data_IF_702880301121
#
_entry.id   IF_702880301121
#
_cell.length_a   1.000
_cell.length_b   1.000
_cell.length_c   1.000
_cell.angle_alpha   90.00
_cell.angle_beta   90.00
_cell.angle_gamma   90.00
#
_symmetry.space_group_name_H-M   'P 1'
#
loop_
_entity.id
_entity.type
_entity.pdbx_description
1 polymer ?
#
# COMPACT_ATOMS: atom_id res chain seq x y z
N UNK A 1 -11.30 -4.86 -17.49
CA UNK A 1 -10.57 -4.40 -16.55
C UNK A 1 -10.39 -4.98 -14.91
N UNK A 2 -9.17 -5.84 -15.17
CA UNK A 2 -8.76 -6.50 -14.12
C UNK A 2 -8.00 -5.48 -13.38
N UNK A 3 -8.62 -4.92 -11.87
CA UNK A 3 -8.29 -3.45 -11.35
C UNK A 3 -7.10 -4.19 -10.37
N UNK A 4 -7.01 -5.09 -9.90
CA UNK A 4 -6.60 -4.95 -9.49
C UNK A 4 -6.54 -6.87 -8.54
N UNK A 5 -5.62 -7.99 -8.17
CA UNK A 5 -5.51 -9.56 -7.74
C UNK A 5 -5.78 -9.05 -6.32
N UNK A 6 -7.24 -9.42 -5.62
CA UNK A 6 -7.46 -9.61 -4.16
C UNK A 6 -9.14 -9.61 -4.40
N UNK A 7 -9.54 -10.55 -3.11
CA UNK A 7 -10.80 -10.39 -2.74
C UNK A 7 -11.49 -9.78 -1.95
N UNK A 8 -10.97 -7.91 -1.26
CA UNK A 8 -11.49 -7.57 -0.71
C UNK A 8 -11.96 -6.76 -0.73
N UNK A 9 -13.48 -6.25 0.05
CA UNK A 9 -14.28 -5.54 -0.80
C UNK A 9 -13.99 -4.19 -0.87
N UNK A 10 -12.60 -3.33 -0.38
CA UNK A 10 -12.05 -2.41 -0.52
C UNK A 10 -11.14 -1.86 -1.98
N UNK A 11 -10.91 -2.83 -2.18
CA UNK A 11 -10.12 -3.04 -3.60
C UNK A 11 -10.83 -2.22 -4.87
N UNK A 12 -10.14 -1.63 -5.18
CA UNK A 12 -10.63 -0.54 -6.08
C UNK A 12 -11.40 0.70 -5.94
N UNK A 13 -11.73 0.40 -4.15
CA UNK A 13 -12.42 1.79 -3.39
C UNK A 13 -11.68 2.45 -2.94
N UNK A 14 -11.85 3.97 -2.53
CA UNK A 14 -11.02 4.79 -2.05
C UNK A 14 -10.93 4.20 -0.20
N UNK A 15 -9.91 4.00 0.18
CA UNK A 15 -9.86 4.04 1.31
C UNK A 15 -10.31 5.05 2.79
N UNK A 16 -11.55 4.67 3.16
CA UNK A 16 -11.50 5.46 4.58
C UNK A 16 -10.78 6.19 5.31
N UNK A 17 -10.71 7.41 5.20
CA UNK A 17 -9.32 8.49 5.47
C UNK A 17 -9.49 8.55 7.13
N UNK A 18 -10.42 7.93 7.67
CA UNK A 18 -10.54 8.23 9.13
C UNK A 18 -9.91 6.79 10.05
N UNK A 19 -9.63 5.83 8.86
CA UNK A 19 -8.86 4.51 9.77
C UNK A 19 -7.53 4.94 10.29
N UNK A 20 -7.65 4.31 11.53
CA UNK A 20 -6.46 4.49 12.42
C UNK A 20 -5.47 3.23 12.30
N UNK A 21 -4.36 3.72 11.87
CA UNK A 21 -2.89 2.65 12.73
C UNK A 21 -2.11 3.02 13.60
N UNK A 22 -1.96 1.75 14.59
CA UNK A 22 -1.08 1.45 15.52
C UNK A 22 0.41 0.92 15.23
N UNK A 23 1.35 2.46 15.12
CA UNK A 23 2.42 2.08 14.44
C UNK A 23 3.19 1.09 15.92
N UNK A 24 4.51 0.61 15.32
CA UNK A 24 5.31 -0.53 16.27
C UNK A 24 5.54 0.20 17.41
N UNK A 25 5.66 1.45 18.02
CA UNK A 25 6.10 2.44 19.05
C UNK A 25 4.88 2.53 19.83
N UNK A 26 3.52 1.80 19.29
CA UNK A 26 2.40 2.40 19.92
C UNK A 26 1.67 3.73 19.58
N UNK A 27 2.39 4.84 18.97
CA UNK A 27 1.68 5.58 18.12
C UNK A 27 0.69 5.38 17.82
N UNK A 28 -0.44 6.35 17.24
CA UNK A 28 -1.78 6.14 16.38
C UNK A 28 -1.59 7.49 15.14
N UNK A 29 -1.57 7.01 13.92
CA UNK A 29 -1.61 7.53 12.85
C UNK A 29 -3.26 7.69 12.25
N UNK A 30 -3.05 7.91 11.40
CA UNK A 30 -4.57 8.03 10.27
C UNK A 30 -4.40 7.99 8.84
N UNK A 31 -4.47 7.28 7.84
CA UNK A 31 -4.25 6.69 6.52
C UNK A 31 -4.20 8.07 5.63
N UNK A 32 -5.50 9.31 6.01
CA UNK A 32 -5.12 10.62 5.70
C UNK A 32 -4.33 11.68 5.95
N UNK A 33 -3.44 11.06 7.14
CA UNK A 33 -1.97 12.13 7.41
C UNK A 33 -1.05 11.35 6.95
N UNK A 34 -1.01 10.19 6.67
CA UNK A 34 -0.17 9.62 5.41
C UNK A 34 0.06 9.77 3.88
N UNK A 35 -1.39 10.10 3.47
CA UNK A 35 -1.58 10.42 2.70
C UNK A 35 -1.65 11.89 2.12
N UNK A 36 -1.47 12.91 3.09
CA UNK A 36 -1.13 14.44 2.89
C UNK A 36 0.29 14.10 2.42
N UNK A 37 1.03 13.29 1.73
CA UNK A 37 2.49 13.74 1.26
C UNK A 37 2.43 13.73 -0.12
N UNK A 38 0.81 13.36 -0.66
CA UNK A 38 0.80 12.86 -2.32
C UNK A 38 1.37 12.13 -2.56
N UNK A 39 2.12 10.85 -1.59
CA UNK A 39 2.38 9.71 -1.85
C UNK A 39 1.66 8.81 -2.06
N UNK A 40 1.90 7.09 -2.73
CA UNK A 40 1.07 5.98 -2.23
C UNK A 40 1.84 5.63 -0.83
N UNK A 41 0.84 4.92 -0.50
CA UNK A 41 1.32 3.96 0.76
C UNK A 41 0.64 2.68 0.51
N UNK A 42 1.77 2.06 0.98
CA UNK A 42 2.00 0.73 1.67
C UNK A 42 2.07 0.23 2.83
N UNK A 43 1.10 0.05 3.35
CA UNK A 43 0.88 -0.65 4.70
C UNK A 43 1.12 -1.85 4.66
N UNK A 44 1.72 -2.54 5.77
CA UNK A 44 1.76 -4.00 5.57
C UNK A 44 1.97 -4.43 7.68
N UNK A 45 1.74 -5.61 7.53
CA UNK A 45 2.49 -6.14 9.30
C UNK A 45 3.58 -7.17 8.96
N UNK A 46 4.06 -7.44 7.40
CA UNK A 46 4.72 -8.19 6.91
C UNK A 46 6.32 -7.25 6.39
N UNK A 47 7.30 -7.86 7.32
CA UNK A 47 8.86 -6.88 6.81
C UNK A 47 9.17 -7.38 5.54
N UNK A 48 9.06 -8.82 4.67
CA UNK A 48 8.83 -9.18 3.57
C UNK A 48 8.28 -8.48 2.63
N UNK A 49 7.32 -8.30 2.68
CA UNK A 49 6.25 -7.34 1.80
C UNK A 49 6.96 -5.99 2.18
N UNK A 50 7.23 -5.23 2.78
CA UNK A 50 7.92 -4.11 3.00
C UNK A 50 9.33 -3.69 1.85
N UNK A 51 9.98 -5.13 2.03
CA UNK A 51 11.13 -5.03 1.22
C UNK A 51 10.77 -5.04 -0.14
N UNK A 52 10.01 -5.42 -0.74
CA UNK A 52 9.67 -5.23 -2.30
C UNK A 52 9.22 -3.97 -2.64
N UNK A 53 8.59 -2.92 -1.88
CA UNK A 53 8.29 -1.41 -1.90
C UNK A 53 9.43 -1.05 -1.65
N UNK A 54 11.08 -1.30 -1.80
CA UNK A 54 11.76 -0.50 -1.25
C UNK A 54 12.58 0.61 -2.70
N UNK A 55 12.50 0.09 -3.78
CA UNK A 55 12.94 0.55 -4.89
C UNK A 55 12.00 1.49 -5.37
N UNK A 56 10.37 2.10 -4.81
CA UNK A 56 9.26 2.99 -5.13
C UNK A 56 9.92 4.44 -4.40
N UNK A 57 10.35 4.06 -3.50
CA UNK A 57 10.49 5.14 -2.53
C UNK A 57 10.26 6.75 -2.55
N UNK A 58 10.51 6.69 -3.84
CA UNK A 58 10.40 8.69 -4.62
C UNK A 58 8.87 8.68 -4.53
N UNK A 59 7.89 7.65 -4.62
CA UNK A 59 6.54 8.04 -4.89
C UNK A 59 5.62 7.11 -3.93
N UNK A 60 6.47 6.07 -3.08
CA UNK A 60 5.58 5.28 -2.18
C UNK A 60 6.22 5.24 -0.66
N UNK A 61 5.18 5.46 -0.05
CA UNK A 61 6.02 5.54 1.43
C UNK A 61 5.38 3.74 2.02
N UNK A 62 6.32 3.42 2.65
CA UNK A 62 6.00 1.81 3.34
C UNK A 62 6.20 1.91 4.63
N UNK A 63 4.58 1.72 5.37
CA UNK A 63 4.65 1.78 6.80
C UNK A 63 4.37 0.51 7.19
N UNK A 64 5.53 0.39 8.35
CA UNK A 64 4.52 -1.35 9.07
C UNK A 64 3.67 -0.74 10.11
N UNK A 65 2.75 -1.10 10.32
CA UNK A 65 1.67 -1.00 11.41
C UNK A 65 0.52 -1.54 11.00
N UNK A 66 -0.09 -2.02 12.67
CA UNK A 66 -1.42 -2.71 12.61
C UNK A 66 -2.54 -1.76 12.42
N UNK A 67 -3.94 -2.04 11.94
CA UNK A 67 -5.23 -1.13 12.19
C UNK A 67 -5.50 -1.41 13.46
N UNK A 68 -6.11 -0.03 13.83
CA UNK A 68 -6.07 0.26 15.64
C UNK A 68 -7.74 -0.27 15.57
N UNK A 69 -8.26 -0.51 14.76
CA UNK A 69 -9.56 -1.06 14.71
C UNK A 69 -9.27 -2.18 13.02
N UNK A 70 -9.35 -3.13 13.07
CA UNK A 70 -9.27 -3.78 11.70
C UNK A 70 -10.73 -3.46 10.91
N UNK A 71 -10.72 -3.56 10.00
CA UNK A 71 -12.36 -3.66 8.85
C UNK A 71 -12.34 -5.23 9.14
N UNK A 72 -13.33 -5.53 8.70
CA UNK A 72 -14.03 -6.93 8.32
C UNK A 72 -14.45 -6.90 7.00
N UNK A 73 -13.83 -8.00 5.94
CA UNK A 73 -12.66 -8.95 5.98
C UNK A 73 -11.43 -8.22 6.85
N UNK A 74 -10.63 -8.85 7.34
CA UNK A 74 -9.08 -8.55 8.40
C UNK A 74 -8.56 -8.01 6.86
N UNK A 75 -7.59 -6.73 7.01
CA UNK A 75 -6.63 -6.15 5.80
C UNK A 75 -5.16 -6.10 6.54
N UNK A 76 -4.54 -7.16 5.96
CA UNK A 76 -3.06 -7.20 6.86
C UNK A 76 -1.97 -6.45 5.98
N UNK A 77 -2.67 -6.40 4.49
CA UNK A 77 -1.61 -5.67 3.84
C UNK A 77 -2.34 -5.15 2.52
N UNK A 78 -2.28 -3.56 2.58
CA UNK A 78 -3.08 -2.87 1.25
C UNK A 78 -2.13 -2.06 0.66
N UNK A 79 -1.72 -1.63 -0.69
CA UNK A 79 -1.54 -0.84 -1.78
C UNK A 79 -2.63 0.29 -1.22
N UNK A 80 -2.02 1.87 -1.33
CA UNK A 80 -3.28 2.49 -1.35
C UNK A 80 -2.23 3.75 -2.15
N UNK A 81 -3.12 4.14 -3.55
CA UNK A 81 -2.29 4.88 -4.47
C UNK A 81 -2.49 6.60 -3.99
N UNK A 82 -1.53 7.60 -4.70
CA UNK A 82 -1.67 9.15 -3.61
C UNK A 82 -3.41 9.35 -3.83
N UNK A 83 -4.51 9.23 -4.66
CA UNK A 83 -5.77 9.56 -4.63
C UNK A 83 -6.51 8.75 -3.93
N UNK A 84 -5.71 8.18 -2.80
CA UNK A 84 -6.74 7.43 -1.77
C UNK A 84 -7.10 6.05 -2.06
N UNK A 85 -7.35 5.88 -3.28
CA UNK A 85 -7.87 4.15 -4.33
C UNK A 85 -6.59 3.18 -3.97
N UNK A 86 -7.87 2.09 -3.38
CA UNK A 86 -6.80 0.61 -2.85
C UNK A 86 -6.60 0.08 -4.54
N UNK A 87 -4.65 -0.03 -4.50
CA UNK A 87 -4.29 -0.73 -5.89
C UNK A 87 -4.34 -2.23 -5.55
N UNK A 88 -4.37 -2.85 -4.55
CA UNK A 88 -4.03 -3.94 -4.11
C UNK A 88 -4.32 -4.18 -2.51
N UNK A 89 -4.31 -5.87 -2.29
CA UNK A 89 -4.78 -5.86 -0.89
C UNK A 89 -4.00 -7.63 -1.03
N UNK A 90 -3.85 -8.04 0.74
CA UNK A 90 -3.59 -9.34 0.97
C UNK A 90 -5.44 -10.32 1.06
N UNK A 91 -4.96 -11.14 0.88
CA UNK A 91 -4.06 -12.39 0.39
C UNK A 91 -3.97 -11.77 -0.87
N UNK A 92 -3.23 -11.92 -1.67
CA UNK A 92 -2.40 -12.08 -3.06
C UNK A 92 -0.99 -12.36 -2.85
N UNK A 93 -0.53 -12.43 -3.95
CA UNK A 93 0.85 -12.71 -4.21
C UNK A 93 1.95 -11.79 -4.01
N UNK A 94 3.50 -11.77 -3.70
CA UNK A 94 4.31 -10.95 -4.00
C UNK A 94 4.53 -10.74 -5.31
N UNK A 95 3.71 -11.34 -6.40
CA UNK A 95 4.27 -11.14 -7.87
C UNK A 95 3.20 -10.32 -7.83
N UNK A 96 1.86 -10.76 -7.30
CA UNK A 96 0.45 -9.54 -7.90
C UNK A 96 1.00 -7.91 -7.32
N UNK A 97 1.73 -7.65 -6.06
CA UNK A 97 2.14 -6.38 -5.77
C UNK A 97 3.22 -5.85 -6.35
N UNK A 98 4.33 -6.53 -6.96
CA UNK A 98 5.07 -5.88 -7.81
C UNK A 98 4.31 -5.60 -9.32
N UNK A 99 3.58 -6.29 -9.48
CA UNK A 99 2.47 -5.91 -10.90
C UNK A 99 2.06 -4.78 -10.47
N UNK A 100 1.34 -4.60 -9.11
CA UNK A 100 0.78 -3.51 -9.20
C UNK A 100 1.50 -2.05 -8.70
N UNK A 101 2.88 -2.24 -8.06
CA UNK A 101 3.83 -1.39 -7.87
C UNK A 101 4.63 -1.15 -9.13
N UNK A 102 4.61 -1.85 -10.26
CA UNK A 102 5.01 -1.46 -11.34
C UNK A 102 3.44 -0.20 -12.35
N UNK A 103 2.39 -0.78 -11.78
CA UNK A 103 1.38 -0.46 -12.79
C UNK A 103 1.27 1.22 -12.37
N UNK A 104 1.37 1.44 -10.77
CA UNK A 104 1.00 2.91 -10.55
C UNK A 104 1.67 3.51 -10.00
N UNK A 105 2.84 3.05 -9.91
CA UNK A 105 4.30 3.72 -9.40
C UNK A 105 5.81 3.72 -10.19
N UNK A 106 5.28 3.27 -11.49
CA UNK A 106 6.48 2.56 -12.55
C UNK A 106 7.44 1.76 -11.72
N UNK A 107 8.82 1.55 -12.96
CA UNK A 107 9.83 1.16 -12.40
C UNK A 107 10.95 1.89 -11.21
N UNK A 108 10.48 0.70 -9.99
CA UNK A 108 11.32 1.11 -8.65
C UNK A 108 13.11 1.56 -9.09
N UNK A 109 13.33 2.74 -9.41
CA UNK A 109 14.65 3.24 -9.56
C UNK A 109 14.66 3.34 -11.34
N UNK A 110 15.23 4.43 -12.12
CA UNK A 110 15.47 4.79 -13.14
C UNK A 110 15.47 3.91 -14.49
N UNK A 111 14.76 4.02 -15.35
CA UNK A 111 15.29 3.10 -16.39
C UNK A 111 16.56 3.90 -16.92
N UNK A 112 17.68 3.41 -16.33
CA UNK A 112 19.21 3.49 -17.07
C UNK A 112 19.38 2.33 -17.69
N UNK A 113 18.30 2.10 -18.64
CA UNK A 113 19.02 0.52 -20.05
C UNK A 113 18.81 1.17 -21.13
N UNK A 114 19.99 1.21 -21.94
CA UNK A 114 20.27 2.29 -23.29
C UNK A 114 19.63 1.68 -24.11
N UNK A 115 19.49 2.85 -25.31
CA UNK A 115 19.38 2.99 -26.19
C UNK A 115 19.43 1.85 -27.38
#
# INVERSE_FOLDING_TARGET
YDLAKGDHPLLGRRMPPDRTLTLPDGTRTRVAELLRTGRGLLLTTDRTTAGTAREHTGHLDVVTATWTAPPDPALDTVLIRPDGYVAWTSPGTTDDLTDALHRWFGSGVGQYADR
#
